data_IF_333155149933
#
_entry.id   IF_333155149933
#
_cell.length_a   1.000
_cell.length_b   1.000
_cell.length_c   1.000
_cell.angle_alpha   90.00
_cell.angle_beta   90.00
_cell.angle_gamma   90.00
#
_symmetry.space_group_name_H-M   'P 1'
#
loop_
_entity.id
_entity.type
_entity.pdbx_description
1 polymer ?
#
# COMPACT_ATOMS: atom_id res chain seq x y z
N UNK A 1 -2.96 28.74 18.39
CA UNK A 1 -2.51 27.36 18.09
C UNK A 1 -1.57 26.96 18.23
N UNK A 2 -1.11 25.81 19.08
CA UNK A 2 0.31 25.27 18.33
C UNK A 2 0.26 24.25 17.20
N UNK A 3 0.94 24.50 16.66
CA UNK A 3 0.63 23.39 15.34
C UNK A 3 1.21 22.05 15.93
N UNK A 4 0.13 21.31 15.36
CA UNK A 4 0.20 19.84 15.85
C UNK A 4 1.25 19.08 14.91
N UNK A 5 2.42 19.45 15.90
CA UNK A 5 3.82 18.47 15.28
C UNK A 5 2.98 17.15 15.49
N UNK A 6 2.69 16.28 14.19
CA UNK A 6 2.94 15.10 13.92
C UNK A 6 3.91 14.62 14.09
N UNK A 7 4.43 13.97 15.23
CA UNK A 7 5.51 13.47 15.59
C UNK A 7 5.96 12.58 14.38
N UNK A 8 7.49 13.10 13.60
CA UNK A 8 7.51 11.98 12.88
C UNK A 8 8.43 10.98 13.53
N UNK A 9 7.59 9.62 13.09
CA UNK A 9 7.72 8.30 13.40
C UNK A 9 9.58 7.86 13.76
N UNK A 10 10.11 7.61 15.30
CA UNK A 10 11.19 7.65 15.24
C UNK A 10 11.79 5.99 14.46
N UNK A 11 12.83 6.50 13.58
CA UNK A 11 14.07 5.15 12.99
C UNK A 11 14.00 3.65 13.79
N UNK A 12 13.66 2.93 13.06
CA UNK A 12 13.02 1.26 13.56
C UNK A 12 14.22 1.06 14.24
N UNK A 13 16.20 1.14 14.26
CA UNK A 13 17.11 1.08 15.29
C UNK A 13 16.96 1.65 16.32
N UNK A 14 15.90 2.82 17.08
CA UNK A 14 15.78 3.36 18.17
C UNK A 14 14.69 2.20 18.60
N UNK A 15 13.84 1.58 18.39
CA UNK A 15 12.79 0.59 18.82
C UNK A 15 12.95 -0.76 18.95
N UNK A 16 14.33 -1.01 18.18
CA UNK A 16 14.82 -2.97 18.55
C UNK A 16 14.29 -3.37 19.54
N UNK A 17 14.54 -3.45 20.65
CA UNK A 17 13.25 -4.15 21.75
C UNK A 17 12.06 -3.81 22.01
N UNK A 18 11.41 -3.59 20.68
CA UNK A 18 9.52 -3.66 20.72
C UNK A 18 9.50 -5.24 20.02
N UNK A 19 10.50 -4.83 19.16
CA UNK A 19 10.02 -6.04 17.98
C UNK A 19 10.12 -7.23 18.55
N UNK A 20 11.31 -7.24 19.98
CA UNK A 20 11.86 -8.44 20.33
C UNK A 20 10.79 -8.70 21.35
N UNK A 21 10.09 -8.17 22.07
CA UNK A 21 8.62 -8.63 22.88
C UNK A 21 7.97 -8.54 22.07
N UNK A 22 7.24 -8.59 20.90
CA UNK A 22 5.96 -8.41 20.18
C UNK A 22 5.66 -9.88 20.30
N UNK A 23 6.30 -11.09 20.02
CA UNK A 23 6.13 -12.53 20.58
C UNK A 23 5.97 -12.69 21.75
N UNK A 24 6.26 -12.08 23.13
CA UNK A 24 6.16 -12.42 24.16
C UNK A 24 4.79 -11.49 24.80
N UNK A 25 4.22 -11.24 23.92
CA UNK A 25 2.54 -10.55 24.20
C UNK A 25 1.59 -12.02 24.38
N UNK A 26 0.97 -12.02 25.17
CA UNK A 26 -0.17 -13.15 25.56
C UNK A 26 -0.92 -14.09 24.73
N UNK A 27 -1.38 -13.02 23.58
CA UNK A 27 -1.87 -13.42 22.10
C UNK A 27 -0.96 -14.38 21.17
N UNK A 28 -0.05 -13.76 20.67
CA UNK A 28 1.23 -14.19 19.73
C UNK A 28 1.77 -15.28 20.64
N UNK A 29 2.12 -15.15 21.92
CA UNK A 29 2.94 -16.16 22.82
C UNK A 29 1.60 -17.76 22.91
N UNK A 30 0.77 -17.16 23.58
CA UNK A 30 0.28 -18.64 22.98
C UNK A 30 -0.49 -19.17 21.84
N UNK A 31 -0.28 -18.70 20.54
CA UNK A 31 -0.43 -18.84 19.49
C UNK A 31 0.48 -19.88 19.05
N UNK A 32 2.09 -18.96 19.18
CA UNK A 32 3.83 -19.55 19.01
C UNK A 32 3.57 -20.67 19.69
N UNK A 33 3.39 -21.18 20.87
CA UNK A 33 3.35 -22.11 21.92
C UNK A 33 2.43 -23.29 21.39
N UNK A 34 1.05 -22.75 20.98
CA UNK A 34 0.49 -23.86 20.37
C UNK A 34 0.72 -24.60 19.08
N UNK A 35 0.92 -23.87 18.06
CA UNK A 35 1.83 -24.08 16.75
C UNK A 35 2.98 -24.76 16.94
N UNK A 36 3.69 -24.80 17.81
CA UNK A 36 5.13 -25.15 18.59
C UNK A 36 4.80 -27.15 19.03
N UNK A 37 3.74 -26.27 19.61
CA UNK A 37 3.35 -27.69 20.68
C UNK A 37 2.90 -28.76 19.50
N UNK A 38 1.56 -28.39 18.77
CA UNK A 38 1.40 -28.90 17.15
C UNK A 38 2.26 -29.53 16.05
N UNK A 39 3.20 -29.42 16.38
CA UNK A 39 4.81 -30.20 15.49
C UNK A 39 3.96 -31.57 16.09
N UNK A 40 3.83 -31.81 17.25
CA UNK A 40 4.15 -33.33 17.99
C UNK A 40 2.80 -34.24 17.04
N UNK A 41 1.52 -33.30 16.57
CA UNK A 41 0.54 -34.08 15.89
C UNK A 41 0.97 -35.27 14.58
N UNK A 42 1.91 -34.89 14.33
CA UNK A 42 2.54 -36.14 13.58
C UNK A 42 2.73 -37.08 13.98
N UNK A 43 2.61 -37.33 15.30
CA UNK A 43 2.60 -39.24 16.08
C UNK A 43 1.01 -39.34 15.82
N UNK A 44 -0.34 -38.41 15.52
CA UNK A 44 -1.08 -38.52 15.20
C UNK A 44 -1.86 -39.53 13.58
N UNK A 45 -0.97 -39.06 12.96
CA UNK A 45 -0.60 -39.36 11.39
C UNK A 45 -0.52 -41.27 11.42
N UNK A 46 -0.67 -41.73 12.07
CA UNK A 46 0.03 -43.23 12.07
C UNK A 46 0.01 -43.80 10.91
N UNK A 47 -0.80 -43.43 10.24
CA UNK A 47 -1.22 -44.32 8.69
C UNK A 47 -0.52 -43.86 7.63
N UNK A 48 0.56 -42.84 7.83
CA UNK A 48 1.49 -42.20 6.79
C UNK A 48 3.11 -42.44 7.58
N UNK A 49 4.01 -42.72 6.38
CA UNK A 49 5.23 -42.75 7.09
C UNK A 49 6.08 -41.84 7.40
N UNK A 50 6.30 -41.72 8.96
CA UNK A 50 6.79 -40.59 9.33
C UNK A 50 7.92 -39.78 8.59
N UNK A 51 8.23 -39.50 8.05
CA UNK A 51 8.75 -38.23 7.34
C UNK A 51 7.66 -37.70 6.33
N UNK A 52 6.78 -38.02 5.98
CA UNK A 52 5.60 -37.02 5.02
C UNK A 52 4.60 -36.66 6.78
N UNK A 53 4.34 -37.61 7.44
CA UNK A 53 3.49 -36.84 8.46
C UNK A 53 4.33 -36.02 8.95
N UNK A 54 5.52 -35.64 9.32
CA UNK A 54 5.91 -34.12 9.97
C UNK A 54 6.23 -33.47 8.63
N UNK A 55 6.47 -33.62 7.31
CA UNK A 55 6.48 -32.66 6.03
C UNK A 55 4.79 -32.22 6.43
N UNK A 56 4.11 -32.67 6.54
CA UNK A 56 2.90 -31.76 5.95
C UNK A 56 2.42 -31.11 7.32
N UNK A 57 2.46 -32.01 8.19
CA UNK A 57 2.12 -31.10 10.14
C UNK A 57 3.15 -29.80 9.54
N UNK A 58 4.51 -29.58 9.29
CA UNK A 58 5.59 -28.37 9.13
C UNK A 58 5.11 -27.22 8.22
N UNK A 59 4.37 -27.82 6.92
CA UNK A 59 4.01 -27.33 6.44
C UNK A 59 2.58 -26.40 6.65
N UNK A 60 1.76 -27.36 7.53
CA UNK A 60 0.75 -26.35 7.64
C UNK A 60 1.21 -25.62 8.80
N UNK A 61 2.22 -25.92 9.80
CA UNK A 61 2.66 -24.77 10.62
C UNK A 61 3.49 -23.75 10.03
N UNK A 62 4.07 -24.05 9.00
CA UNK A 62 4.53 -22.35 8.03
C UNK A 62 3.44 -21.90 7.91
N UNK A 63 3.00 -22.34 6.80
CA UNK A 63 1.39 -21.65 6.49
C UNK A 63 0.87 -20.91 7.68
N UNK A 64 0.39 -21.48 8.93
CA UNK A 64 0.05 -21.04 9.70
C UNK A 64 0.80 -19.53 10.55
N UNK A 65 1.71 -19.90 10.86
CA UNK A 65 2.90 -18.98 11.69
C UNK A 65 2.82 -17.46 10.18
N UNK A 66 3.71 -17.99 8.80
CA UNK A 66 3.31 -17.17 7.87
C UNK A 66 1.94 -16.10 7.94
N UNK A 67 0.90 -16.95 7.90
CA UNK A 67 -0.26 -15.91 7.73
C UNK A 67 -0.55 -14.94 8.95
N UNK A 68 -0.10 -15.83 9.71
CA UNK A 68 0.16 -14.39 11.34
C UNK A 68 0.63 -13.61 11.33
N UNK A 69 2.53 -13.93 10.55
CA UNK A 69 3.48 -12.96 10.12
C UNK A 69 3.28 -12.32 9.30
N UNK A 70 2.20 -12.37 8.46
CA UNK A 70 1.76 -11.48 6.95
C UNK A 70 0.52 -10.22 8.14
N UNK A 71 -0.06 -10.89 8.82
CA UNK A 71 -1.59 -10.15 9.49
C UNK A 71 0.29 -9.20 10.54
N UNK A 72 0.80 -9.36 11.37
CA UNK A 72 1.73 -8.71 12.05
C UNK A 72 2.50 -7.39 10.78
N UNK A 73 2.55 -7.63 9.90
CA UNK A 73 3.41 -6.69 9.30
C UNK A 73 2.49 -6.09 8.72
N UNK A 74 1.28 -6.16 8.00
CA UNK A 74 -0.12 -5.54 7.66
C UNK A 74 -0.38 -4.08 8.49
N UNK A 75 -0.45 -5.10 9.52
CA UNK A 75 -1.08 -4.32 10.98
C UNK A 75 -0.27 -2.95 11.78
N UNK A 76 1.15 -3.82 11.39
CA UNK A 76 2.37 -2.98 12.22
C UNK A 76 2.87 -1.32 10.72
N UNK A 77 2.33 -1.69 9.15
CA UNK A 77 2.05 -0.83 8.65
C UNK A 77 0.90 0.56 9.13
N UNK A 78 -0.06 -0.16 9.43
CA UNK A 78 -1.42 1.16 9.99
C UNK A 78 -0.61 1.21 10.96
N UNK A 79 0.25 1.20 11.94
CA UNK A 79 0.89 1.56 13.39
C UNK A 79 0.54 0.38 14.47
N UNK A 80 -0.43 -0.20 14.42
CA UNK A 80 -0.80 -1.53 15.35
C UNK A 80 0.03 -2.54 15.62
N UNK A 81 0.82 -1.84 16.58
CA UNK A 81 1.98 -3.03 17.33
C UNK A 81 1.66 -4.25 18.49
N UNK A 82 0.63 -3.76 18.94
CA UNK A 82 0.09 -4.79 19.73
C UNK A 82 -1.09 -5.23 19.39
N UNK A 83 -0.93 -6.66 19.65
CA UNK A 83 -2.20 -8.17 19.15
C UNK A 83 -2.82 -8.02 19.90
N UNK A 84 -3.79 -7.20 21.29
CA UNK A 84 -4.75 -6.66 21.90
C UNK A 84 -5.66 -6.18 21.14
N UNK A 85 -4.71 -5.25 20.27
CA UNK A 85 -5.84 -3.94 19.55
C UNK A 85 -5.60 -4.69 18.03
N UNK A 86 -5.34 -5.96 17.82
CA UNK A 86 -5.66 -6.22 16.26
C UNK A 86 -7.42 -6.25 16.49
N UNK A 87 -7.75 -5.62 15.00
CA UNK A 87 -9.09 -5.89 14.54
C UNK A 87 -9.98 -7.30 14.47
N UNK A 88 -10.98 -7.58 14.96
CA UNK A 88 -11.66 -8.70 14.85
C UNK A 88 -11.85 -9.20 13.89
N UNK A 89 -12.08 -8.56 12.03
CA UNK A 89 -12.26 -8.93 11.15
C UNK A 89 -11.07 -8.02 10.41
N UNK A 90 -10.21 -8.96 9.57
CA UNK A 90 -9.34 -8.76 8.80
C UNK A 90 -9.93 -8.85 7.20
N UNK A 91 -8.53 -8.15 6.81
CA UNK A 91 -9.23 -7.82 4.93
C UNK A 91 -8.84 -9.46 4.67
N UNK A 92 -9.99 -9.54 3.72
CA UNK A 92 -9.73 -11.12 3.49
C UNK A 92 -8.71 -11.30 2.19
N UNK A 93 -8.44 -10.50 1.50
CA UNK A 93 -7.14 -10.42 1.00
C UNK A 93 -5.72 -11.02 1.42
N UNK A 94 -5.42 -10.76 2.73
CA UNK A 94 -4.32 -11.06 3.86
C UNK A 94 -4.63 -12.41 3.85
N UNK A 95 -5.16 -13.28 3.42
CA UNK A 95 -5.87 -14.75 3.55
C UNK A 95 -4.19 -15.73 3.04
N UNK A 96 -4.31 -15.16 1.79
CA UNK A 96 -3.67 -15.94 0.76
C UNK A 96 -2.00 -15.13 -0.03
N UNK A 97 -1.75 -14.13 1.11
CA UNK A 97 -0.12 -14.08 1.17
C UNK A 97 1.29 -14.59 1.01
N UNK A 98 0.60 -15.97 2.17
CA UNK A 98 1.63 -16.81 2.27
C UNK A 98 2.04 -18.08 1.02
N UNK A 99 0.70 -18.18 0.51
CA UNK A 99 0.85 -18.78 -1.07
C UNK A 99 1.70 -17.89 -2.20
N UNK A 100 1.16 -16.45 -2.01
CA UNK A 100 1.82 -15.48 -3.06
C UNK A 100 3.53 -15.58 -2.88
N UNK A 101 3.79 -15.30 -1.21
CA UNK A 101 4.93 -15.06 -0.95
C UNK A 101 5.99 -17.01 -1.43
N UNK A 102 5.15 -17.76 -1.05
CA UNK A 102 5.58 -19.30 -1.54
C UNK A 102 5.83 -18.98 -2.95
N UNK A 103 4.94 -18.87 -3.84
CA UNK A 103 5.07 -18.85 -5.25
C UNK A 103 5.98 -17.67 -5.65
N UNK A 104 6.50 -16.96 -5.12
CA UNK A 104 7.83 -15.61 -5.44
C UNK A 104 8.95 -16.55 -4.76
N UNK A 105 9.39 -17.20 -3.96
CA UNK A 105 9.90 -17.99 -3.50
C UNK A 105 10.91 -19.36 -4.10
N UNK A 106 9.67 -19.50 -4.84
CA UNK A 106 9.57 -20.45 -6.13
C UNK A 106 10.34 -19.58 -7.50
N UNK A 107 10.05 -19.19 -7.50
CA UNK A 107 10.58 -18.27 -8.82
C UNK A 107 11.53 -17.57 -8.55
N UNK A 108 12.01 -17.54 -7.11
CA UNK A 108 13.42 -16.64 -7.20
C UNK A 108 14.15 -17.89 -7.12
N UNK A 109 13.95 -18.86 -6.72
CA UNK A 109 14.74 -20.41 -6.85
C UNK A 109 14.96 -21.11 -7.83
N UNK A 110 13.86 -20.84 -9.00
CA UNK A 110 14.41 -21.22 -10.04
C UNK A 110 14.92 -19.85 -10.59
N UNK A 111 15.25 -19.25 -10.70
CA UNK A 111 16.54 -18.28 -11.34
C UNK A 111 17.63 -18.03 -10.49
N UNK A 112 18.01 -18.68 -9.48
CA UNK A 112 19.37 -18.98 -8.43
C UNK A 112 19.73 -20.25 -9.26
N UNK A 113 18.64 -21.17 -9.47
CA UNK A 113 18.87 -22.65 -9.76
C UNK A 113 19.53 -22.17 -11.40
N UNK A 114 19.02 -21.91 -12.60
CA UNK A 114 19.15 -21.38 -13.87
C UNK A 114 20.25 -20.94 -13.69
N UNK A 115 20.88 -19.60 -12.92
CA UNK A 115 22.13 -18.98 -12.91
C UNK A 115 23.62 -19.48 -12.05
N UNK A 116 23.05 -20.84 -11.44
CA UNK A 116 23.87 -22.22 -10.56
C UNK A 116 24.18 -23.19 -12.16
N UNK A 117 23.85 -23.41 -13.53
CA UNK A 117 23.91 -23.92 -14.32
C UNK A 117 24.98 -23.28 -15.25
N UNK A 118 25.26 -21.56 -15.29
CA UNK A 118 25.82 -20.87 -15.79
C UNK A 118 27.60 -21.21 -14.75
N UNK A 119 27.29 -20.69 -13.80
CA UNK A 119 28.48 -20.40 -12.87
C UNK A 119 27.67 -20.78 -11.08
N UNK A 120 28.85 -20.73 -10.38
CA UNK A 120 28.73 -21.06 -9.08
C UNK A 120 28.56 -19.50 -8.75
N UNK A 121 29.23 -18.76 -9.35
CA UNK A 121 29.72 -17.41 -8.71
C UNK A 121 28.33 -16.45 -9.01
N UNK A 122 27.62 -16.54 -10.36
CA UNK A 122 26.42 -16.19 -10.70
C UNK A 122 25.05 -16.34 -9.85
N UNK A 123 25.53 -17.93 -9.09
CA UNK A 123 24.09 -18.20 -8.54
C UNK A 123 24.44 -17.91 -7.47
N UNK A 124 25.55 -17.26 -6.69
CA UNK A 124 25.96 -16.62 -5.13
C UNK A 124 25.51 -15.48 -5.67
N UNK A 125 25.81 -14.50 -6.77
CA UNK A 125 25.32 -13.20 -6.88
C UNK A 125 23.89 -13.01 -7.31
N UNK A 126 22.96 -13.72 -7.64
CA UNK A 126 21.46 -13.69 -8.00
C UNK A 126 21.16 -14.39 -6.52
N UNK A 127 21.65 -15.23 -5.81
CA UNK A 127 20.97 -15.06 -4.19
C UNK A 127 21.16 -14.07 -3.50
N UNK A 128 22.57 -13.27 -3.29
CA UNK A 128 22.34 -11.90 -2.62
C UNK A 128 22.25 -11.11 -3.13
N UNK A 129 21.43 -10.82 -4.95
CA UNK A 129 20.54 -9.72 -5.03
C UNK A 129 18.89 -9.72 -4.69
N UNK A 130 18.53 -10.80 -5.13
CA UNK A 130 17.62 -11.49 -4.60
C UNK A 130 17.44 -11.50 -2.98
N UNK A 131 17.99 -12.09 -2.35
CA UNK A 131 17.62 -11.41 -0.69
C UNK A 131 18.19 -10.33 -0.38
N UNK A 132 18.52 -9.54 -0.74
CA UNK A 132 18.25 -8.17 -0.49
C UNK A 132 17.07 -7.28 -1.03
N UNK A 133 16.31 -8.23 -2.50
CA UNK A 133 15.56 -7.24 -2.66
C UNK A 133 13.63 -8.30 -2.12
N UNK A 134 14.45 -9.26 -1.43
CA UNK A 134 13.33 -9.94 -1.04
C UNK A 134 12.44 -8.80 0.26
N UNK A 135 12.49 -8.53 0.92
CA UNK A 135 12.08 -7.64 2.18
C UNK A 135 10.94 -6.27 1.19
N UNK A 136 11.83 -5.72 -0.24
CA UNK A 136 11.14 -4.98 -0.75
C UNK A 136 9.62 -5.21 -1.47
N UNK A 137 10.21 -6.72 -2.05
CA UNK A 137 8.98 -7.74 -2.33
C UNK A 137 8.17 -8.05 -1.81
N UNK A 138 7.94 -8.56 -0.28
CA UNK A 138 7.54 -8.63 0.60
C UNK A 138 6.42 -7.44 1.04
N UNK A 139 6.99 -5.53 1.29
CA UNK A 139 6.35 -4.93 1.04
C UNK A 139 5.35 -4.46 0.38
N UNK A 140 6.00 -5.05 -1.20
CA UNK A 140 4.79 -4.43 -2.42
C UNK A 140 3.65 -5.60 -2.57
N UNK A 141 4.38 -7.08 -1.76
CA UNK A 141 3.00 -7.89 -1.69
C UNK A 141 1.95 -7.53 -0.75
N UNK A 142 2.59 -7.03 0.43
CA UNK A 142 1.75 -6.77 1.79
C UNK A 142 1.18 -5.23 1.19
N UNK A 143 1.13 -4.41 0.32
CA UNK A 143 0.46 -3.18 0.20
C UNK A 143 -0.79 -3.43 -1.11
N UNK A 144 -0.24 -4.32 -1.88
CA UNK A 144 -0.62 -4.35 -3.25
C UNK A 144 -1.76 -5.70 -3.07
N UNK A 145 -1.27 -6.88 -2.47
CA UNK A 145 -2.52 -7.70 -2.57
C UNK A 145 -1.80 -8.73 -3.54
N UNK A 146 -0.99 -8.17 -5.02
CA UNK A 146 -0.96 -8.61 -6.05
C UNK A 146 0.21 -9.20 -6.28
N UNK A 147 0.45 -11.16 -6.45
CA UNK A 147 1.97 -11.83 -6.64
C UNK A 147 2.67 -10.92 -7.67
N UNK A 148 1.79 -10.28 -9.23
CA UNK A 148 2.90 -10.11 -10.08
C UNK A 148 3.22 -8.51 -9.84
N UNK A 149 2.42 -8.06 -9.17
CA UNK A 149 2.98 -6.53 -8.62
C UNK A 149 4.68 -6.82 -7.66
N UNK A 150 4.40 -8.14 -6.74
CA UNK A 150 5.23 -8.15 -5.74
C UNK A 150 6.83 -8.81 -6.64
N UNK A 151 6.39 -9.05 -7.94
CA UNK A 151 7.33 -9.55 -8.91
C UNK A 151 8.26 -8.70 -9.82
N UNK A 152 7.13 -7.22 -9.76
CA UNK A 152 7.53 -6.11 -10.55
C UNK A 152 8.57 -5.53 -10.34
N UNK A 153 9.96 -5.30 -11.10
CA UNK A 153 11.08 -4.95 -10.73
C UNK A 153 10.91 -3.21 -10.30
N UNK A 154 10.14 -2.72 -11.07
CA UNK A 154 10.03 -1.27 -10.90
C UNK A 154 9.51 -1.15 -9.36
N UNK A 155 8.08 -1.92 -9.14
CA UNK A 155 7.88 -1.55 -7.87
C UNK A 155 8.76 -1.93 -6.74
N UNK A 156 9.76 -2.84 -7.20
CA UNK A 156 10.63 -3.46 -5.86
C UNK A 156 11.80 -2.17 -5.82
N UNK A 157 12.29 -1.50 -6.89
CA UNK A 157 13.02 -0.50 -6.63
C UNK A 157 12.43 0.61 -6.14
N UNK A 158 11.49 0.70 -6.72
CA UNK A 158 10.91 2.37 -5.93
C UNK A 158 10.33 1.88 -4.64
N UNK A 159 10.18 0.83 -4.19
CA UNK A 159 10.19 0.59 -2.00
C UNK A 159 11.85 0.74 -1.67
N UNK A 160 12.37 0.40 -2.07
CA UNK A 160 14.15 0.63 -2.00
C UNK A 160 14.32 1.59 -2.08
N UNK A 161 13.89 3.02 -3.24
CA UNK A 161 13.91 4.50 -3.11
C UNK A 161 13.40 5.10 -2.00
N UNK A 162 12.38 5.07 -1.60
CA UNK A 162 11.17 4.98 -0.33
C UNK A 162 12.07 5.19 0.54
N UNK A 163 12.26 4.29 1.02
CA UNK A 163 12.63 3.71 2.42
C UNK A 163 14.06 4.42 2.01
N UNK A 164 14.77 4.53 1.07
CA UNK A 164 16.33 5.06 0.70
C UNK A 164 17.43 3.98 1.82
N UNK A 165 18.39 5.14 2.17
CA UNK A 165 19.78 4.15 2.91
C UNK A 165 19.23 3.47 3.83
N UNK A 166 18.13 3.74 4.83
CA UNK A 166 17.90 2.82 6.04
C UNK A 166 17.79 1.04 5.63
N UNK A 167 16.85 0.80 4.44
CA UNK A 167 16.53 -0.27 3.59
C UNK A 167 17.79 -1.45 3.65
N UNK A 168 19.50 -0.72 3.94
CA UNK A 168 20.19 -1.47 3.60
C UNK A 168 20.26 -1.73 5.30
N UNK A 169 20.28 -1.29 6.19
CA UNK A 169 20.57 -1.55 7.34
C UNK A 169 18.76 -2.43 7.96
N UNK A 170 17.59 -2.36 7.40
CA UNK A 170 16.81 -3.18 7.81
C UNK A 170 17.09 -4.39 7.18
N UNK A 171 17.90 -4.72 5.68
CA UNK A 171 18.81 -6.03 4.94
C UNK A 171 18.99 -6.63 5.87
N UNK A 172 20.33 -5.97 6.85
CA UNK A 172 21.37 -6.28 7.47
C UNK A 172 20.54 -6.78 9.15
N UNK A 173 20.13 -6.33 9.47
CA UNK A 173 19.11 -6.85 10.68
C UNK A 173 17.91 -8.07 10.25
N UNK A 174 17.84 -8.04 9.11
CA UNK A 174 16.68 -9.00 8.71
C UNK A 174 17.81 -10.67 8.36
N UNK A 175 18.92 -10.19 8.11
CA UNK A 175 19.85 -11.00 8.13
C UNK A 175 20.43 -11.56 9.48
N UNK A 176 20.89 -10.70 10.22
CA UNK A 176 20.82 -11.11 11.41
C UNK A 176 19.99 -12.05 12.21
N UNK A 177 19.00 -11.50 12.12
CA UNK A 177 17.53 -12.48 12.67
C UNK A 177 17.49 -13.50 12.43
N UNK A 178 17.91 -13.81 10.68
CA UNK A 178 17.86 -14.90 10.13
C UNK A 178 18.88 -15.83 10.80
N UNK A 179 20.07 -15.61 10.53
CA UNK A 179 21.58 -15.92 11.27
C UNK A 179 21.25 -16.31 12.88
N UNK A 180 20.75 -15.21 13.23
CA UNK A 180 20.70 -15.57 15.02
C UNK A 180 19.52 -16.63 15.22
N UNK A 181 18.39 -17.21 14.57
CA UNK A 181 17.64 -18.20 14.69
C UNK A 181 18.27 -19.58 14.35
N UNK A 182 19.53 -19.32 13.30
CA UNK A 182 20.49 -20.66 13.25
C UNK A 182 21.09 -20.57 14.02
N UNK A 183 21.89 -19.95 14.63
CA UNK A 183 23.20 -19.94 15.56
C UNK A 183 22.43 -20.18 17.10
N UNK A 184 21.09 -19.74 17.65
CA UNK A 184 20.34 -20.18 18.05
C UNK A 184 20.28 -22.00 18.74
N UNK A 185 19.58 -21.87 17.57
CA UNK A 185 19.20 -23.48 17.32
C UNK A 185 20.34 -24.27 17.36
N UNK A 186 21.26 -24.18 17.18
CA UNK A 186 23.01 -24.88 17.45
C UNK A 186 23.33 -25.04 18.27
N UNK A 187 23.12 -23.89 19.39
CA UNK A 187 23.49 -24.07 20.42
C UNK A 187 22.13 -24.66 21.63
N UNK A 188 20.97 -24.77 20.68
CA UNK A 188 19.65 -25.97 21.85
C UNK A 188 19.94 -27.05 21.95
N UNK A 189 20.36 -27.32 19.80
CA UNK A 189 20.84 -29.39 20.26
C UNK A 189 21.47 -30.18 21.03
N UNK A 190 22.25 -29.21 21.63
CA UNK A 190 23.63 -30.11 23.03
C UNK A 190 22.45 -30.18 24.06
N UNK A 191 21.55 -29.44 23.94
CA UNK A 191 21.32 -29.12 25.57
C UNK A 191 19.87 -30.09 25.75
N UNK A 192 19.14 -29.97 24.66
CA UNK A 192 17.35 -30.63 24.36
C UNK A 192 17.60 -32.03 23.22
N UNK A 193 17.25 -32.83 23.91
CA UNK A 193 17.01 -34.25 22.94
C UNK A 193 15.95 -34.76 22.87
N UNK A 194 15.62 -35.59 21.92
CA UNK A 194 14.25 -36.30 21.61
C UNK A 194 13.15 -35.25 21.11
N UNK A 195 11.85 -36.08 21.69
CA UNK A 195 11.06 -35.13 20.54
C UNK A 195 10.48 -33.72 21.30
N UNK A 196 10.85 -33.22 22.41
CA UNK A 196 11.29 -31.71 22.63
C UNK A 196 12.05 -31.04 21.84
N UNK A 197 12.85 -31.50 20.53
CA UNK A 197 13.73 -30.53 19.83
C UNK A 197 12.60 -29.75 18.57
N UNK A 198 11.55 -30.80 18.39
CA UNK A 198 10.72 -30.13 16.96
C UNK A 198 9.94 -28.85 17.47
N UNK A 199 9.02 -29.28 18.39
CA UNK A 199 8.47 -27.58 19.34
C UNK A 199 9.31 -26.88 19.32
N UNK A 200 10.53 -27.14 19.80
CA UNK A 200 11.53 -26.17 20.50
C UNK A 200 12.27 -25.01 19.49
N UNK A 201 12.55 -26.33 18.16
CA UNK A 201 12.91 -25.63 16.60
C UNK A 201 11.44 -24.85 16.35
N UNK A 202 10.45 -24.74 16.05
CA UNK A 202 9.27 -24.40 15.87
C UNK A 202 9.26 -23.00 16.13
N UNK A 203 9.02 -23.30 17.42
CA UNK A 203 9.25 -21.93 18.74
C UNK A 203 10.47 -21.02 17.74
N UNK A 204 11.51 -21.43 18.11
CA UNK A 204 12.24 -20.48 17.62
C UNK A 204 12.13 -19.77 16.11
N UNK A 205 11.75 -21.00 15.08
CA UNK A 205 11.67 -20.20 13.44
C UNK A 205 10.25 -19.45 13.85
N UNK A 206 8.95 -19.78 14.63
CA UNK A 206 8.03 -18.48 14.34
C UNK A 206 8.43 -17.67 15.21
N UNK A 207 9.05 -17.42 16.17
CA UNK A 207 9.74 -16.13 17.20
C UNK A 207 10.49 -15.35 15.93
N UNK A 208 11.47 -15.78 15.60
CA UNK A 208 12.27 -14.60 14.93
C UNK A 208 11.49 -14.27 13.45
N UNK A 209 10.44 -15.67 12.28
CA UNK A 209 9.89 -14.90 12.04
C UNK A 209 8.72 -13.63 12.58
N UNK A 210 8.13 -13.67 13.19
CA UNK A 210 7.38 -12.56 13.76
C UNK A 210 7.62 -11.39 14.36
N UNK A 211 9.48 -11.68 14.72
CA UNK A 211 10.15 -10.46 15.06
C UNK A 211 10.08 -9.97 13.86
N UNK A 212 10.93 -10.61 12.71
CA UNK A 212 11.26 -9.92 11.49
C UNK A 212 9.98 -9.07 10.67
N UNK A 213 8.80 -9.87 10.73
CA UNK A 213 7.50 -9.25 10.57
C UNK A 213 6.79 -8.04 11.12
N UNK A 214 7.08 -7.79 12.32
CA UNK A 214 7.08 -6.72 13.23
C UNK A 214 7.88 -5.17 13.09
N UNK A 215 8.91 -6.13 12.74
CA UNK A 215 10.18 -4.95 12.23
C UNK A 215 9.52 -4.55 10.68
N UNK A 216 9.33 -5.50 9.63
CA UNK A 216 8.63 -4.71 8.65
C UNK A 216 7.95 -4.08 8.64
N UNK A 217 6.63 -4.40 9.47
CA UNK A 217 5.50 -3.58 9.42
C UNK A 217 5.73 -2.52 10.02
N UNK A 218 6.47 -2.17 11.10
CA UNK A 218 7.14 -0.96 11.54
C UNK A 218 7.81 0.26 10.55
N UNK A 219 9.00 -0.45 9.42
CA UNK A 219 9.54 0.34 8.56
C UNK A 219 8.41 0.49 7.56
N UNK A 220 7.14 -0.03 7.11
CA UNK A 220 5.83 0.66 6.28
C UNK A 220 5.53 1.55 6.72
N UNK A 221 5.21 1.67 8.40
CA UNK A 221 4.80 2.97 8.84
C UNK A 221 5.48 3.76 8.75
N UNK A 222 6.74 3.81 9.33
CA UNK A 222 7.95 5.55 8.90
C UNK A 222 7.75 5.57 7.83
N UNK A 223 7.37 4.81 6.69
CA UNK A 223 7.43 5.77 5.31
C UNK A 223 5.89 5.58 4.72
N UNK A 224 4.83 5.19 5.99
CA UNK A 224 3.52 4.97 5.63
C UNK A 224 2.99 6.19 4.25
N UNK A 225 3.21 7.16 4.64
CA UNK A 225 2.94 8.03 4.01
C UNK A 225 3.18 8.37 2.59
N UNK A 226 4.66 8.12 2.38
CA UNK A 226 5.36 7.86 0.63
C UNK A 226 4.75 6.47 0.23
N UNK A 227 4.57 5.45 1.14
CA UNK A 227 3.95 4.10 0.59
C UNK A 227 2.24 4.10 0.63
N UNK A 228 1.71 5.65 0.40
CA UNK A 228 0.30 5.70 0.50
C UNK A 228 -0.75 4.97 1.77
N UNK A 229 0.17 4.23 2.32
CA UNK A 229 -0.99 3.77 3.60
C UNK A 229 -1.39 4.25 4.45
N UNK A 230 -2.67 4.26 4.77
CA UNK A 230 -3.63 5.04 5.66
C UNK A 230 -3.01 4.43 6.97
N UNK A 231 -2.17 5.03 7.92
CA UNK A 231 -1.47 4.59 9.46
C UNK A 231 -2.37 5.35 9.71
N UNK A 232 -2.64 4.73 11.12
CA UNK A 232 -3.43 5.58 12.48
C UNK A 232 -2.11 6.19 13.40
N UNK A 233 -2.54 7.26 13.56
CA UNK A 233 -1.18 7.96 14.58
C UNK A 233 -0.94 6.94 15.94
N UNK A 234 0.31 6.51 15.58
CA UNK A 234 0.77 5.68 17.01
C UNK A 234 1.32 7.03 17.76
N UNK A 235 0.73 7.02 18.81
CA UNK A 235 1.35 8.26 19.97
C UNK A 235 2.94 7.70 20.03
N UNK A 236 3.75 8.30 20.33
CA UNK A 236 5.19 8.03 20.13
C UNK A 236 5.18 7.29 21.86
N UNK A 237 5.39 6.18 21.86
CA UNK A 237 5.84 5.46 23.19
C UNK A 237 7.52 5.84 23.28
N UNK A 238 7.86 6.45 24.27
CA UNK A 238 9.01 6.67 24.92
C UNK A 238 9.24 5.45 26.32
N UNK A 239 10.54 5.45 26.53
CA UNK A 239 10.94 4.18 27.04
C UNK A 239 10.39 3.61 28.20
N UNK A 240 9.30 4.44 28.96
CA UNK A 240 8.65 3.93 29.94
C UNK A 240 7.15 4.41 29.73
N UNK A 241 6.29 2.40 29.34
CA UNK A 241 5.03 2.67 30.07
C UNK A 241 3.92 3.12 29.18
N UNK A 242 3.17 1.84 28.34
CA UNK A 242 1.94 1.63 27.68
C UNK A 242 1.24 3.23 27.18
N UNK A 243 0.76 3.78 26.78
CA UNK A 243 -0.09 5.24 26.20
C UNK A 243 -1.48 4.23 26.60
N UNK A 244 -2.09 4.74 27.56
CA UNK A 244 -3.62 4.62 27.65
C UNK A 244 -4.11 5.33 26.59
N UNK A 245 -5.20 4.90 25.90
CA UNK A 245 -5.65 4.98 24.86
C UNK A 245 -6.38 6.62 25.06
N UNK A 246 -5.81 7.59 24.23
CA UNK A 246 -6.66 8.88 24.16
C UNK A 246 -8.56 8.36 24.60
N UNK A 247 -9.49 9.55 25.30
CA UNK A 247 -10.65 9.15 25.90
C UNK A 247 -11.17 9.59 24.21
N UNK A 248 -10.60 10.43 22.97
CA UNK A 248 -10.97 10.61 21.97
C UNK A 248 -10.76 9.04 20.78
N UNK A 249 -9.83 8.31 21.12
CA UNK A 249 -9.64 7.45 20.68
C UNK A 249 -10.48 5.90 20.97
N UNK A 250 -10.54 5.98 22.06
CA UNK A 250 -11.47 5.24 22.88
C UNK A 250 -13.12 5.51 22.12
N UNK A 251 -13.47 6.70 22.32
CA UNK A 251 -14.71 6.52 21.71
C UNK A 251 -14.91 6.52 20.22
N UNK A 252 -13.96 6.73 19.19
CA UNK A 252 -13.35 6.78 17.88
C UNK A 252 -14.44 5.41 17.90
N UNK A 253 -13.08 4.03 18.40
CA UNK A 253 -13.63 2.92 18.35
C UNK A 253 -14.52 2.67 18.97
N UNK A 254 -15.30 3.23 19.79
CA UNK A 254 -16.24 2.58 20.18
C UNK A 254 -17.54 2.83 19.26
N UNK A 255 -17.41 4.26 18.83
CA UNK A 255 -18.59 4.63 17.58
C UNK A 255 -17.95 3.38 16.31
N UNK A 256 -17.08 3.14 16.36
CA UNK A 256 -16.87 2.25 14.94
C UNK A 256 -17.21 0.74 14.89
N UNK A 257 -17.08 0.24 16.43
CA UNK A 257 -18.25 -0.95 16.81
C UNK A 257 -19.28 -0.97 16.89
N UNK A 258 -20.01 -0.04 17.48
CA UNK A 258 -21.40 0.34 17.26
C UNK A 258 -21.98 0.42 15.79
N UNK A 259 -20.83 1.54 14.62
CA UNK A 259 -21.85 0.99 13.45
C UNK A 259 -21.75 -0.08 12.91
N UNK A 260 -20.22 -1.09 12.93
CA UNK A 260 -20.38 -1.92 12.29
C UNK A 260 -21.69 -3.17 13.42
N UNK A 261 -22.11 -3.30 14.21
CA UNK A 261 -22.84 -3.71 15.45
C UNK A 261 -24.45 -3.82 14.25
N UNK A 262 -24.49 -2.70 14.11
CA UNK A 262 -25.84 -2.22 12.99
C UNK A 262 -25.82 -2.66 11.53
N UNK A 263 -24.45 -2.67 11.30
CA UNK A 263 -24.11 -3.33 9.69
C UNK A 263 -24.44 -4.76 9.90
N UNK A 264 -23.82 -5.24 10.61
CA UNK A 264 -23.90 -6.71 10.82
C UNK A 264 -25.33 -7.69 11.03
N UNK A 265 -26.18 -6.57 12.05
CA UNK A 265 -27.63 -6.47 12.05
C UNK A 265 -28.40 -6.22 10.95
N UNK A 266 -28.03 -5.59 9.67
CA UNK A 266 -28.28 -5.56 8.73
C UNK A 266 -29.16 -4.10 8.74
N UNK A 267 -29.30 -3.40 9.97
CA UNK A 267 -29.65 -1.85 10.01
C UNK A 267 -29.28 -0.86 9.73
N UNK A 268 -29.08 -0.60 8.43
CA UNK A 268 -28.49 0.01 7.68
C UNK A 268 -28.16 1.84 7.80
N UNK A 269 -29.67 1.61 8.37
CA UNK A 269 -30.22 3.30 8.90
C UNK A 269 -29.93 3.52 10.33
N UNK A 270 -29.88 2.88 11.28
CA UNK A 270 -28.82 3.34 12.18
C UNK A 270 -27.58 3.66 12.45
N UNK A 271 -26.70 2.72 11.03
CA UNK A 271 -25.32 2.65 10.89
C UNK A 271 -25.22 4.39 10.20
N UNK A 272 -25.82 4.29 9.20
CA UNK A 272 -25.95 5.65 8.96
C UNK A 272 -25.74 7.57 9.34
N UNK A 273 -27.36 7.02 10.72
CA UNK A 273 -27.28 7.92 11.70
C UNK A 273 -26.54 8.03 12.15
N UNK A 274 -25.45 7.32 12.54
CA UNK A 274 -24.17 7.41 13.53
C UNK A 274 -23.45 8.23 12.79
N UNK A 275 -23.38 7.10 11.66
CA UNK A 275 -22.12 8.32 10.93
C UNK A 275 -22.11 9.60 10.63
N UNK A 276 -23.29 10.09 9.71
CA UNK A 276 -24.12 11.20 9.67
C UNK A 276 -23.83 11.73 11.13
N UNK A 277 -23.54 11.78 12.10
CA UNK A 277 -23.81 12.46 13.97
C UNK A 277 -21.83 12.66 13.75
N UNK A 278 -21.34 11.94 13.40
CA UNK A 278 -19.80 11.88 13.39
C UNK A 278 -19.74 12.80 12.45
N UNK A 279 -19.36 12.75 11.22
CA UNK A 279 -19.47 13.13 10.27
C UNK A 279 -19.69 14.80 10.47
N UNK A 280 -20.64 15.14 11.39
CA UNK A 280 -21.76 16.19 11.15
C UNK A 280 -20.56 16.91 12.65
N UNK A 281 -20.02 16.22 13.37
CA UNK A 281 -19.40 16.54 14.80
C UNK A 281 -17.41 16.82 14.46
N UNK A 282 -16.84 16.15 13.34
CA UNK A 282 -15.76 16.18 13.18
C UNK A 282 -16.07 16.08 11.47
N UNK A 283 -16.16 17.39 11.13
CA UNK A 283 -15.90 17.76 9.56
C UNK A 283 -14.64 18.16 8.98
N UNK A 284 -13.48 17.94 9.65
CA UNK A 284 -12.17 18.27 9.08
C UNK A 284 -11.92 16.73 9.03
N UNK A 285 -12.34 16.01 10.01
CA UNK A 285 -12.02 14.47 10.06
C UNK A 285 -12.04 13.44 8.97
N UNK A 286 -11.06 13.56 8.38
CA UNK A 286 -10.99 12.19 7.10
C UNK A 286 -11.89 10.82 7.45
N UNK A 287 -11.49 10.24 8.79
CA UNK A 287 -11.99 8.73 9.13
C UNK A 287 -13.59 8.90 9.05
N UNK A 288 -14.16 10.20 10.03
CA UNK A 288 -15.52 10.37 9.93
C UNK A 288 -16.08 10.56 8.88
N UNK A 289 -15.50 11.26 7.89
CA UNK A 289 -16.19 11.33 6.51
C UNK A 289 -16.24 10.33 5.56
N UNK A 290 -14.93 9.29 5.79
CA UNK A 290 -14.51 8.05 4.55
C UNK A 290 -15.45 6.97 5.66
N UNK A 291 -15.94 7.06 6.97
CA UNK A 291 -16.86 6.15 7.47
C UNK A 291 -18.63 6.62 7.03
N UNK A 292 -18.60 7.68 6.96
CA UNK A 292 -19.93 8.05 6.77
C UNK A 292 -19.79 7.49 5.15
N UNK A 293 -18.65 8.06 3.89
CA UNK A 293 -18.75 7.32 2.48
C UNK A 293 -19.06 6.35 2.23
N UNK A 294 -18.78 5.48 2.62
CA UNK A 294 -18.70 4.16 2.61
C UNK A 294 -19.74 3.49 3.24
N UNK A 295 -21.03 3.75 3.84
CA UNK A 295 -22.15 3.62 4.31
C UNK A 295 -23.15 4.09 3.04
N UNK A 296 -22.85 5.45 2.87
CA UNK A 296 -23.49 5.66 1.81
C UNK A 296 -23.38 5.38 0.78
N UNK A 297 -22.34 4.85 0.04
CA UNK A 297 -21.88 3.65 -1.21
C UNK A 297 -22.96 2.50 -0.86
N UNK A 298 -23.06 1.98 -0.07
CA UNK A 298 -23.92 0.60 0.78
C UNK A 298 -25.46 0.90 0.87
N UNK A 299 -25.90 2.25 0.84
CA UNK A 299 -27.05 2.77 0.59
C UNK A 299 -27.65 3.41 -0.54
N UNK A 300 -28.69 3.30 -0.44
CA UNK A 300 -29.83 3.95 -1.50
C UNK A 300 -30.25 5.30 -1.73
N UNK A 301 -29.17 6.24 -0.99
CA UNK A 301 -29.19 7.32 -0.93
C UNK A 301 -27.90 8.32 -2.06
N UNK A 302 -28.05 8.44 -2.79
CA UNK A 302 -27.54 9.03 -4.02
C UNK A 302 -27.35 9.95 -4.56
N UNK A 303 -28.70 10.85 -3.85
CA UNK A 303 -28.02 12.25 -4.06
C UNK A 303 -26.91 13.11 -2.86
N UNK A 304 -27.51 12.14 -1.52
CA UNK A 304 -27.08 12.56 -0.06
C UNK A 304 -25.15 12.00 -0.50
N UNK A 305 -24.81 10.94 -1.27
CA UNK A 305 -23.99 10.33 -1.60
C UNK A 305 -23.05 10.79 -2.34
N UNK A 306 -24.08 11.76 -3.96
CA UNK A 306 -23.03 12.58 -4.50
C UNK A 306 -22.53 14.01 -3.89
N UNK A 307 -23.72 14.37 -2.78
CA UNK A 307 -23.32 15.91 -2.25
C UNK A 307 -22.20 15.62 -1.22
N UNK A 308 -22.09 14.97 -0.56
CA UNK A 308 -21.09 14.29 0.36
C UNK A 308 -19.88 14.05 -0.42
N UNK A 309 -19.58 13.53 -1.59
CA UNK A 309 -18.81 13.24 -2.15
C UNK A 309 -18.24 14.20 -2.46
N UNK A 310 -18.60 15.25 -3.30
CA UNK A 310 -18.17 16.86 -3.90
C UNK A 310 -17.30 17.66 -2.57
N UNK A 311 -17.92 17.55 -1.34
CA UNK A 311 -17.15 17.92 0.36
C UNK A 311 -15.71 17.45 0.37
N UNK A 312 -16.39 15.57 0.53
CA UNK A 312 -14.94 14.88 0.73
C UNK A 312 -13.91 15.31 -0.11
N UNK A 313 -14.22 14.86 -1.45
CA UNK A 313 -13.12 15.57 -2.41
C UNK A 313 -12.35 16.63 -2.23
N UNK A 314 -13.18 17.68 -2.42
CA UNK A 314 -12.16 18.58 -1.94
C UNK A 314 -11.36 18.66 -0.37
N UNK A 315 -12.28 18.06 0.42
CA UNK A 315 -11.36 17.62 2.03
C UNK A 315 -9.65 17.19 1.60
N UNK A 316 -10.07 15.91 0.83
CA UNK A 316 -9.17 15.21 0.36
C UNK A 316 -7.75 15.73 -0.47
N UNK A 317 -8.51 16.80 -1.43
CA UNK A 317 -7.29 17.30 -2.05
C UNK A 317 -6.54 18.51 -1.57
N UNK A 318 -7.80 19.23 -0.47
CA UNK A 318 -7.18 19.98 0.42
C UNK A 318 -5.98 19.17 1.85
N UNK A 319 -5.73 17.83 1.66
CA UNK A 319 -4.97 17.30 2.67
C UNK A 319 -4.12 16.38 1.88
N UNK A 320 -3.81 16.54 0.26
CA UNK A 320 -2.72 15.93 -0.32
C UNK A 320 -3.24 14.39 -0.80
N UNK A 321 -4.66 13.98 -0.54
CA UNK A 321 -4.86 13.05 -0.51
C UNK A 321 -5.82 12.21 -2.14
N UNK A 322 -4.79 12.88 -3.07
CA UNK A 322 -5.20 12.73 -4.42
C UNK A 322 -5.43 11.39 -4.57
N UNK A 323 -4.85 10.55 -4.65
CA UNK A 323 -5.02 9.15 -4.86
C UNK A 323 -6.38 8.69 -4.18
N UNK A 324 -7.15 8.86 -3.33
CA UNK A 324 -8.30 8.55 -2.56
C UNK A 324 -9.02 9.37 -3.18
N UNK A 325 -9.03 11.05 -3.67
CA UNK A 325 -10.02 11.62 -4.06
C UNK A 325 -10.35 10.82 -5.00
N UNK A 326 -9.61 10.64 -6.16
CA UNK A 326 -9.86 9.97 -7.25
C UNK A 326 -10.67 8.75 -6.95
N UNK A 327 -10.66 7.88 -6.45
CA UNK A 327 -11.60 6.71 -6.40
C UNK A 327 -12.75 7.27 -5.52
N UNK A 328 -13.10 8.15 -4.65
CA UNK A 328 -14.10 8.99 -4.32
C UNK A 328 -14.87 8.77 -5.23
N UNK A 329 -14.33 10.16 -6.15
CA UNK A 329 -14.63 10.71 -7.70
C UNK A 329 -15.38 9.33 -8.38
N UNK A 330 -14.32 7.81 -9.03
CA UNK A 330 -14.56 6.99 -9.77
C UNK A 330 -16.52 6.63 -8.86
N UNK A 331 -16.26 5.93 -7.77
CA UNK A 331 -17.05 5.88 -6.71
C UNK A 331 -18.69 6.59 -7.16
N UNK A 332 -18.52 7.81 -7.35
CA UNK A 332 -19.42 8.48 -7.49
C UNK A 332 -20.00 8.93 -8.86
N UNK A 333 -19.04 8.43 -9.68
CA UNK A 333 -19.62 8.15 -11.20
C UNK A 333 -19.56 6.96 -11.94
N UNK A 334 -19.68 6.32 -11.09
CA UNK A 334 -20.11 4.76 -11.14
C UNK A 334 -21.42 4.98 -11.11
N UNK A 335 -22.02 5.81 -10.19
CA UNK A 335 -23.44 5.76 -9.67
C UNK A 335 -24.52 6.71 -10.28
N UNK A 336 -23.62 7.67 -10.63
CA UNK A 336 -24.08 9.12 -11.53
C UNK A 336 -23.09 9.38 -12.66
N UNK A 337 -23.37 9.04 -13.97
CA UNK A 337 -22.37 9.02 -15.24
C UNK A 337 -22.28 11.07 -15.00
N UNK A 338 -22.67 11.71 -14.98
CA UNK A 338 -22.87 13.06 -14.47
C UNK A 338 -22.44 13.59 -13.26
N UNK A 339 -22.01 12.91 -12.60
CA UNK A 339 -21.23 13.75 -11.43
C UNK A 339 -20.03 14.17 -11.75
N UNK A 340 -19.82 15.43 -10.95
CA UNK A 340 -18.80 16.94 -11.40
C UNK A 340 -18.36 17.33 -10.70
N UNK A 341 -17.55 17.81 -9.85
CA UNK A 341 -17.10 18.43 -9.26
C UNK A 341 -16.87 20.29 -9.18
N UNK A 342 -17.53 20.54 -8.29
CA UNK A 342 -17.49 22.20 -8.19
C UNK A 342 -16.68 23.16 -8.39
N UNK A 343 -15.77 22.72 -8.05
CA UNK A 343 -14.09 23.61 -8.69
C UNK A 343 -13.64 23.34 -9.23
N UNK A 344 -13.22 24.78 -10.13
CA UNK A 344 -12.57 24.43 -11.21
C UNK A 344 -10.68 23.89 -11.03
N UNK A 345 -10.66 24.17 -9.92
CA UNK A 345 -8.93 24.40 -9.83
C UNK A 345 -8.57 22.91 -9.50
N UNK A 346 -9.75 22.64 -8.49
CA UNK A 346 -9.90 21.12 -7.82
C UNK A 346 -10.03 19.99 -8.99
N UNK A 347 -10.67 19.99 -9.71
CA UNK A 347 -11.16 19.43 -11.29
C UNK A 347 -10.02 19.23 -11.98
N UNK A 348 -9.07 20.48 -12.06
CA UNK A 348 -7.69 20.37 -12.68
C UNK A 348 -7.01 19.78 -12.38
N UNK A 349 -6.50 19.75 -11.23
CA UNK A 349 -5.54 19.25 -10.32
C UNK A 349 -5.42 17.59 -10.13
N UNK A 350 -6.82 17.55 -9.98
CA UNK A 350 -7.03 15.91 -9.78
C UNK A 350 -6.79 15.52 -11.20
N UNK A 351 -7.10 15.83 -12.36
CA UNK A 351 -6.98 15.68 -13.73
C UNK A 351 -5.56 15.45 -14.01
N UNK A 352 -4.63 16.65 -13.51
CA UNK A 352 -3.31 16.61 -13.53
C UNK A 352 -2.55 15.37 -13.20
N UNK A 353 -3.22 15.50 -11.54
CA UNK A 353 -3.07 13.81 -10.86
C UNK A 353 -2.66 12.47 -11.88
N UNK A 354 -4.02 12.43 -12.34
CA UNK A 354 -4.52 10.85 -13.04
C UNK A 354 -3.44 11.21 -14.34
N UNK A 355 -3.02 12.35 -15.12
CA UNK A 355 -2.16 12.07 -16.14
C UNK A 355 -1.21 11.62 -15.55
N UNK A 356 -0.63 12.36 -14.53
CA UNK A 356 1.34 11.96 -14.50
C UNK A 356 0.62 10.56 -13.86
N UNK A 357 -0.06 9.83 -13.06
CA UNK A 357 -0.07 8.27 -13.12
C UNK A 357 -0.25 7.91 -14.33
N UNK A 358 -0.88 8.20 -15.20
CA UNK A 358 -0.91 7.37 -16.56
C UNK A 358 -2.08 6.98 -17.14
N UNK A 359 -2.86 7.60 -16.70
CA UNK A 359 -4.69 7.07 -16.60
C UNK A 359 -4.91 7.93 -17.70
N UNK A 360 -5.15 8.06 -19.14
CA UNK A 360 -5.65 8.84 -19.52
C UNK A 360 -7.15 8.92 -19.83
N UNK A 361 -7.59 8.26 -19.09
CA UNK A 361 -9.19 7.72 -19.77
C UNK A 361 -10.01 8.39 -18.58
N UNK A 362 -9.38 8.19 -17.30
CA UNK A 362 -10.16 9.03 -16.54
C UNK A 362 -9.72 10.65 -16.18
N UNK A 363 -8.61 10.81 -17.03
CA UNK A 363 -7.94 12.27 -17.57
C UNK A 363 -8.93 12.92 -18.16
N UNK A 364 -9.00 12.27 -19.11
CA UNK A 364 -10.11 12.67 -20.36
C UNK A 364 -11.86 12.91 -19.87
N UNK A 365 -11.97 11.97 -18.57
CA UNK A 365 -13.74 11.65 -17.93
C UNK A 365 -13.41 13.35 -17.15
N UNK A 366 -12.54 13.62 -16.40
CA UNK A 366 -12.34 14.34 -15.67
C UNK A 366 -12.63 16.12 -16.29
N UNK A 367 -11.86 16.10 -17.36
CA UNK A 367 -11.96 17.33 -18.53
C UNK A 367 -12.92 17.20 -19.02
N UNK A 368 -13.70 16.61 -19.88
CA UNK A 368 -14.41 16.53 -20.44
C UNK A 368 -15.85 17.40 -20.07
N UNK A 369 -15.89 18.78 -20.79
CA UNK A 369 -16.75 19.92 -20.83
C UNK A 369 -16.58 20.59 -20.03
N UNK A 370 -15.35 20.68 -19.74
CA UNK A 370 -14.32 21.72 -18.37
C UNK A 370 -15.06 23.26 -18.85
N UNK A 371 -14.64 23.48 -20.31
CA UNK A 371 -15.09 24.83 -20.78
C UNK A 371 -16.50 24.95 -21.05
N UNK A 372 -17.85 24.47 -20.84
CA UNK A 372 -18.63 24.88 -20.69
C UNK A 372 -19.33 24.91 -19.26
N UNK A 373 -18.45 23.95 -18.47
CA UNK A 373 -18.83 24.22 -16.51
C UNK A 373 -18.55 24.91 -16.38
N UNK A 374 -16.89 25.87 -16.63
CA UNK A 374 -16.30 26.61 -15.96
C UNK A 374 -16.11 28.02 -16.93
N UNK A 375 -17.15 28.28 -17.89
CA UNK A 375 -17.49 29.25 -18.85
C UNK A 375 -16.10 30.68 -18.09
N UNK A 376 -15.47 30.97 -18.37
CA UNK A 376 -14.85 32.51 -18.09
C UNK A 376 -13.36 31.89 -17.24
N UNK A 377 -13.50 30.78 -16.26
CA UNK A 377 -12.85 30.46 -15.51
C UNK A 377 -11.19 30.57 -16.17
N UNK A 378 -10.10 31.01 -15.20
CA UNK A 378 -8.84 31.62 -15.27
C UNK A 378 -7.98 29.77 -15.60
N UNK A 379 -8.80 28.66 -15.20
CA UNK A 379 -8.11 27.46 -15.44
C UNK A 379 -8.76 27.21 -17.13
N UNK A 380 -9.38 27.73 -17.69
CA UNK A 380 -10.22 26.81 -18.95
C UNK A 380 -8.64 26.96 -19.73
N UNK A 381 -7.83 27.98 -19.94
CA UNK A 381 -6.89 27.75 -20.98
C UNK A 381 -5.75 26.45 -20.82
N UNK A 382 -5.50 26.06 -19.29
CA UNK A 382 -4.92 25.00 -18.70
C UNK A 382 -5.50 23.91 -18.91
N UNK A 383 -7.21 23.46 -19.12
CA UNK A 383 -7.91 22.63 -19.04
C UNK A 383 -7.64 22.28 -20.52
N UNK A 384 -7.54 23.00 -21.55
CA UNK A 384 -7.52 22.93 -23.22
C UNK A 384 -6.04 22.17 -23.12
N UNK A 385 -5.34 22.71 -22.79
CA UNK A 385 -3.67 22.63 -22.96
C UNK A 385 -3.56 20.67 -22.15
N UNK A 386 -4.24 20.31 -20.94
CA UNK A 386 -4.05 19.12 -20.64
C UNK A 386 -4.59 18.30 -21.76
N UNK A 387 -6.25 18.65 -22.13
CA UNK A 387 -6.17 17.99 -23.21
C UNK A 387 -5.56 17.65 -24.71
N UNK A 388 -5.27 18.52 -25.25
CA UNK A 388 -4.39 18.83 -26.25
C UNK A 388 -2.87 17.65 -25.87
N UNK A 389 -2.62 17.81 -24.74
CA UNK A 389 -1.44 17.02 -24.52
C UNK A 389 -1.90 15.71 -24.39
N UNK A 390 -2.99 15.12 -23.59
CA UNK A 390 -3.58 14.13 -23.34
C UNK A 390 -3.78 13.32 -24.96
N UNK A 391 -4.63 14.08 -25.96
CA UNK A 391 -5.06 13.76 -27.49
C UNK A 391 -3.68 13.35 -28.31
N UNK A 392 -2.74 14.23 -27.62
CA UNK A 392 -1.26 13.72 -28.81
C UNK A 392 -0.35 12.62 -27.64
N UNK A 393 -0.20 12.64 -26.34
CA UNK A 393 0.96 11.59 -25.55
C UNK A 393 0.05 10.20 -25.47
N UNK A 394 -1.32 10.67 -24.94
CA UNK A 394 -1.98 9.36 -24.31
C UNK A 394 -2.36 8.59 -25.09
N UNK A 395 -3.34 9.71 -26.87
CA UNK A 395 -4.12 8.82 -27.60
C UNK A 395 -3.24 8.92 -28.99
N UNK A 396 -2.46 9.36 -29.00
CA UNK A 396 -2.04 9.59 -30.51
C UNK A 396 -2.17 10.18 -31.49
N UNK A 397 -3.32 11.10 -31.39
CA UNK A 397 -4.28 11.92 -32.25
C UNK A 397 -4.02 13.25 -32.31
N UNK A 398 -2.60 13.55 -33.07
CA UNK A 398 -2.57 14.89 -33.23
C UNK A 398 -3.55 15.37 -34.46
N UNK A 399 -4.24 15.07 -34.82
CA UNK A 399 -5.20 15.29 -35.57
C UNK A 399 -6.32 16.69 -34.76
N UNK A 400 -6.68 15.65 -33.47
CA UNK A 400 -7.65 16.32 -32.15
C UNK A 400 -6.87 17.06 -31.55
N UNK A 401 -5.71 17.25 -30.94
CA UNK A 401 -4.56 17.68 -30.45
C UNK A 401 -4.84 19.37 -31.20
N UNK A 402 -4.67 19.14 -32.86
CA UNK A 402 -4.26 20.65 -33.71
C UNK A 402 -6.08 21.36 -33.40
N UNK A 403 -7.32 20.81 -33.24
CA UNK A 403 -8.44 21.25 -33.49
C UNK A 403 -8.66 21.86 -31.84
N UNK A 404 -8.00 21.41 -31.08
CA UNK A 404 -7.82 21.79 -29.68
C UNK A 404 -7.13 22.84 -29.65
N UNK A 405 -6.20 22.98 -30.23
CA UNK A 405 -4.91 24.70 -30.41
C UNK A 405 -5.95 25.40 -31.21
N UNK A 406 -6.53 25.20 -32.19
CA UNK A 406 -7.26 26.11 -32.73
C UNK A 406 -8.38 26.78 -32.35
N UNK A 407 -9.06 25.85 -31.41
CA UNK A 407 -9.96 26.64 -30.11
C UNK A 407 -9.11 27.46 -29.46
N UNK A 408 -7.92 27.04 -28.97
CA UNK A 408 -7.65 27.65 -27.95
C UNK A 408 -7.14 29.20 -28.24
N UNK A 409 -6.20 28.84 -29.52
CA UNK A 409 -5.85 30.57 -30.25
C UNK A 409 -7.10 31.43 -30.57
N UNK A 410 -8.23 30.45 -30.78
CA UNK A 410 -9.87 31.61 -31.33
C UNK A 410 -10.21 32.18 -29.51
N UNK A 411 -10.19 31.34 -28.77
CA UNK A 411 -10.60 31.77 -27.42
C UNK A 411 -9.48 32.81 -26.56
N UNK A 412 -8.58 32.42 -26.65
CA UNK A 412 -7.15 32.59 -25.41
C UNK A 412 -6.18 32.65 -26.25
N UNK A 413 -6.17 33.67 -27.16
CA UNK A 413 -4.73 33.87 -28.33
C UNK A 413 -3.61 33.94 -27.61
N UNK A 414 -3.63 34.98 -26.32
CA UNK A 414 -2.33 35.61 -25.59
C UNK A 414 -1.87 34.73 -24.17
N UNK A 415 -2.42 33.59 -24.03
CA UNK A 415 -2.62 32.84 -23.00
C UNK A 415 -1.21 31.63 -22.75
N UNK A 416 -1.00 31.36 -21.93
CA UNK A 416 0.76 30.63 -21.51
C UNK A 416 0.16 29.36 -22.13
N UNK A 417 -0.88 28.87 -21.86
CA UNK A 417 -1.59 27.79 -22.29
C UNK A 417 -1.32 27.71 -24.01
N UNK A 418 -1.77 28.58 -25.00
CA UNK A 418 -1.90 28.33 -26.50
C UNK A 418 -0.48 28.50 -26.50
N UNK A 419 1.05 29.00 -26.02
CA UNK A 419 2.65 28.73 -26.18
C UNK A 419 3.01 27.28 -26.12
N UNK A 420 2.40 27.23 -25.05
CA UNK A 420 2.45 25.36 -24.64
C UNK A 420 2.59 24.44 -25.64
N UNK A 421 0.89 24.67 -26.21
CA UNK A 421 0.40 23.55 -26.76
C UNK A 421 0.92 23.54 -27.96
N UNK A 422 1.35 25.04 -28.58
CA UNK A 422 2.28 25.39 -29.59
C UNK A 422 3.41 24.36 -29.98
N UNK A 423 3.82 24.75 -28.89
CA UNK A 423 4.89 24.03 -28.92
C UNK A 423 5.17 22.39 -28.74
N UNK A 424 4.27 22.11 -28.25
CA UNK A 424 4.17 20.49 -27.82
C UNK A 424 3.53 20.05 -29.51
N UNK A 425 2.86 20.74 -30.39
CA UNK A 425 2.53 20.14 -31.73
C UNK A 425 3.80 20.79 -32.84
N UNK A 426 4.88 21.29 -32.20
CA UNK A 426 6.05 21.35 -33.57
C UNK A 426 6.39 20.12 -33.61
N UNK A 427 6.66 20.30 -35.28
CA UNK A 427 7.21 18.72 -35.79
C UNK A 427 8.46 18.56 -35.00
N UNK A 428 9.02 17.40 -34.63
CA UNK A 428 10.26 17.13 -34.42
C UNK A 428 11.18 17.18 -36.29
N UNK A 429 12.24 18.16 -36.26
CA UNK A 429 12.50 18.38 -37.34
C UNK A 429 13.09 17.10 -38.19
N UNK A 430 12.96 16.57 -39.31
CA UNK A 430 13.58 15.88 -40.11
C UNK A 430 14.93 16.28 -39.69
N UNK A 431 15.79 15.61 -39.53
CA UNK A 431 17.58 15.43 -39.24
C UNK A 431 17.60 15.55 -40.42
N UNK A 432 18.37 16.96 -41.22
CA UNK A 432 18.27 16.97 -42.53
C UNK A 432 19.90 15.86 -42.85
N UNK A 433 20.14 15.02 -42.79
CA UNK A 433 21.35 13.70 -42.90
C UNK A 433 22.12 15.06 -44.13
N UNK A 434 23.65 15.07 -43.72
CA UNK A 434 24.19 15.85 -44.24
C UNK A 434 24.29 16.40 -45.98
N UNK A 435 24.28 16.82 -46.15
CA UNK A 435 23.79 17.74 -47.91
C UNK A 435 25.39 16.64 -48.77
N UNK A 436 24.93 16.00 -49.92
CA UNK A 436 26.29 15.25 -50.35
C UNK A 436 26.81 16.26 -51.30
N UNK A 437 27.88 17.01 -51.13
CA UNK A 437 29.06 17.81 -51.66
C UNK A 437 29.50 17.36 -53.02
N UNK A 438 29.08 18.01 -54.26
CA UNK A 438 29.19 18.06 -55.49
C UNK A 438 30.39 17.85 -55.51
N UNK A 439 31.14 16.57 -56.55
CA UNK A 439 32.71 16.04 -56.85
C UNK A 439 33.19 16.98 -57.76
N UNK A 440 34.44 17.58 -57.02
CA UNK A 440 34.82 18.35 -58.11
C UNK A 440 35.34 17.40 -59.24
N UNK A 441 35.61 18.02 -60.45
CA UNK A 441 36.01 17.14 -61.54
C UNK A 441 37.73 16.81 -61.95
#
# INVERSE_FOLDING_TARGET
MKPNHVAVPQPFWHRINQFFAFPFQSQPLGYALLLSLGSLLFKALFFLPAPLAIGLVQIGILLAASRYGFKVAALGSQGISRAADYPRHLDPDWTHLPWKLFAILVVHGIIVGWCARVSLGMAQLALLLLSFLLPASIIVLVQTTGFFSALNPLLILDTVRIIGKPYALLCFFLFLLSSGAQIAMSLLLPVFSGLILLPLFNFAMIYFGWVMASLLGYVMYQHHEALGIDAVPQADSGPDGAPARTPEQIARQQLDEDVAEHVAAGDLAAALGLAYEDQRTHPDDTHAQRRYHRLLLLSDKTATLLDHGRRFIALLLRQGQTAEALKVFQACRAKEASFALDDADQTLALARSTWRAGDAQATLTLISGFDKRFKGHAAVPHAYELAARLMLQGFGRRDMAQGILATLQARHPDSEAAQEVRWLLRDPEPEQGPDPRPAPH
#
